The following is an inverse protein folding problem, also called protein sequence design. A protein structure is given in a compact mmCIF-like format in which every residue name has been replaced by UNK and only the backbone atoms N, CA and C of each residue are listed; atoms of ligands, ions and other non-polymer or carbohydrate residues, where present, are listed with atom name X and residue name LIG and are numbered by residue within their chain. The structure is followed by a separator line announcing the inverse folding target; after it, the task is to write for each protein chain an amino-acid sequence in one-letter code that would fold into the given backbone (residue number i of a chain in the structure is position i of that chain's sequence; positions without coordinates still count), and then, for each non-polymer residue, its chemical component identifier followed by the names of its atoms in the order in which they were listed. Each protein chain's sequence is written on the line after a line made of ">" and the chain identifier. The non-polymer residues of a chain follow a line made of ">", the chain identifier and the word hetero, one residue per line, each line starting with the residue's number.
data_IF_410020437506
#
_entry.id   IF_410020437506
#
_cell.length_a   1.000
_cell.length_b   1.000
_cell.length_c   1.000
_cell.angle_alpha   90.00
_cell.angle_beta   90.00
_cell.angle_gamma   90.00
#
_symmetry.space_group_name_H-M   'P 1'
#
loop_
_entity.id
_entity.type
_entity.pdbx_description
1 polymer ?
#
# COMPACT_ATOMS: atom_id res chain seq x y z
N UNK A 1 -0.54 -25.47 2.30
CA UNK A 1 -2.13 -24.72 2.73
C UNK A 1 -2.18 -23.61 1.44
N UNK A 2 -3.14 -23.57 0.24
CA UNK A 2 -3.36 -22.72 -0.93
C UNK A 2 -2.77 -21.19 -1.00
N UNK A 3 -1.59 -21.04 -2.30
CA UNK A 3 -1.11 -19.69 -2.11
C UNK A 3 -2.24 -18.72 -2.75
N UNK A 4 -1.71 -17.43 -2.38
CA UNK A 4 -2.60 -16.54 -3.81
C UNK A 4 -2.97 -16.75 -4.98
N UNK A 5 -1.74 -17.22 -5.43
CA UNK A 5 -1.54 -18.03 -6.79
C UNK A 5 -2.64 -19.23 -7.38
N UNK A 6 -3.29 -19.38 -6.05
CA UNK A 6 -4.12 -20.47 -6.33
C UNK A 6 -5.58 -20.09 -6.30
N UNK A 7 -5.43 -19.32 -5.31
CA UNK A 7 -7.36 -18.83 -5.07
C UNK A 7 -7.60 -17.57 -5.85
N UNK A 8 -6.39 -16.49 -6.47
CA UNK A 8 -7.04 -15.06 -7.24
C UNK A 8 -7.46 -15.86 -8.44
N UNK A 9 -7.16 -16.78 -9.47
CA UNK A 9 -7.39 -16.57 -10.75
C UNK A 9 -8.95 -17.13 -10.52
N UNK A 10 -9.18 -16.65 -11.67
CA UNK A 10 -10.52 -16.46 -11.90
C UNK A 10 -11.97 -15.79 -11.10
N UNK A 11 -11.48 -15.35 -9.55
CA UNK A 11 -12.38 -14.78 -8.59
C UNK A 11 -12.40 -13.07 -9.56
N UNK A 12 -13.59 -12.51 -9.41
CA UNK A 12 -13.94 -11.37 -9.74
C UNK A 12 -13.30 -10.31 -9.66
N UNK A 13 -12.94 -10.03 -8.14
CA UNK A 13 -11.78 -9.12 -7.62
C UNK A 13 -10.45 -9.54 -7.47
N UNK A 14 -10.11 -10.59 -6.91
CA UNK A 14 -9.01 -10.93 -6.60
C UNK A 14 -7.84 -11.47 -7.68
N UNK A 15 -8.74 -12.03 -9.05
CA UNK A 15 -7.73 -12.42 -10.00
C UNK A 15 -7.53 -10.59 -10.79
N UNK A 16 -8.29 -9.81 -11.16
CA UNK A 16 -7.55 -8.83 -11.52
C UNK A 16 -6.03 -8.03 -10.83
N UNK A 17 -6.74 -7.82 -9.71
CA UNK A 17 -5.51 -7.85 -8.64
C UNK A 17 -4.03 -8.27 -8.51
N UNK A 18 -4.71 -9.73 -8.51
CA UNK A 18 -3.27 -10.70 -8.56
C UNK A 18 -2.42 -10.25 -10.13
N UNK A 19 -3.31 -10.34 -10.78
CA UNK A 19 -2.44 -10.67 -12.27
C UNK A 19 -2.16 -9.11 -12.59
N UNK A 20 -2.72 -7.76 -12.25
CA UNK A 20 -1.90 -6.25 -12.78
C UNK A 20 -1.83 -5.80 -11.32
N UNK A 21 -1.76 -5.96 -10.65
CA UNK A 21 -1.30 -4.65 -9.82
C UNK A 21 -0.35 -5.62 -8.49
N UNK A 22 -0.51 -6.70 -8.07
CA UNK A 22 -0.17 -7.15 -6.36
C UNK A 22 1.36 -7.50 -6.88
N UNK A 23 2.40 -7.15 -6.41
CA UNK A 23 3.42 -7.75 -6.67
C UNK A 23 4.18 -6.34 -8.15
N UNK A 24 3.35 -5.36 -8.85
CA UNK A 24 3.55 -4.85 -10.24
C UNK A 24 3.98 -3.39 -9.19
N UNK A 25 5.65 -3.07 -9.83
CA UNK A 25 5.86 -1.54 -9.12
C UNK A 25 5.06 -0.68 -9.52
N UNK A 26 5.13 0.38 -8.16
CA UNK A 26 4.21 1.53 -8.78
C UNK A 26 5.34 2.72 -8.19
N UNK A 27 5.33 3.69 -9.16
CA UNK A 27 5.80 4.92 -8.62
C UNK A 27 5.33 6.62 -8.85
N UNK A 28 3.95 6.56 -9.15
CA UNK A 28 3.00 7.43 -8.09
C UNK A 28 2.74 7.83 -7.28
N UNK A 29 3.26 8.68 -6.67
CA UNK A 29 2.47 8.76 -4.95
C UNK A 29 0.94 8.65 -4.69
N UNK A 30 0.14 8.89 -5.31
CA UNK A 30 -1.17 8.72 -5.41
C UNK A 30 -1.20 7.47 -5.09
N UNK A 31 -0.66 6.50 -5.78
CA UNK A 31 -0.76 5.00 -5.52
C UNK A 31 -0.61 4.69 -4.87
N UNK A 32 1.07 4.70 -4.55
CA UNK A 32 1.60 4.10 -3.35
C UNK A 32 1.05 4.59 -1.57
N UNK A 33 0.62 6.27 -1.63
CA UNK A 33 -0.23 6.33 -0.85
C UNK A 33 -1.49 5.38 -0.68
N UNK A 34 -2.24 5.68 -1.50
CA UNK A 34 -3.44 4.42 -1.27
C UNK A 34 -2.93 2.97 -1.04
N UNK A 35 -1.82 2.53 -1.56
CA UNK A 35 -1.65 0.60 -0.79
C UNK A 35 -1.21 0.92 0.28
N UNK A 36 -0.45 1.95 1.44
CA UNK A 36 -0.02 2.00 2.22
C UNK A 36 -1.59 2.28 2.88
N UNK A 37 -2.28 2.97 2.77
CA UNK A 37 -3.56 3.37 3.52
C UNK A 37 -4.70 2.05 3.55
N UNK A 38 -4.63 1.45 2.25
CA UNK A 38 -5.48 0.38 2.29
C UNK A 38 -5.03 -1.19 2.84
N UNK A 39 -3.73 -0.94 2.90
CA UNK A 39 -3.14 -2.00 3.93
C UNK A 39 -2.97 -1.83 5.68
N UNK A 40 -3.08 -0.41 6.18
CA UNK A 40 -3.35 0.12 7.30
C UNK A 40 -4.72 -0.29 7.43
N UNK A 41 -5.72 0.06 6.80
CA UNK A 41 -7.27 -0.54 6.96
C UNK A 41 -7.42 -2.01 6.78
N UNK A 42 -7.07 -2.77 6.09
CA UNK A 42 -6.90 -4.21 5.77
C UNK A 42 -6.99 -4.86 7.29
N UNK A 43 -5.72 -4.14 8.48
CA UNK A 43 -5.93 -5.41 9.43
C UNK A 43 -7.12 -5.12 10.20
N UNK A 44 -7.37 -6.43 10.79
CA UNK A 44 -8.90 -7.20 11.46
C UNK A 44 -9.89 -7.80 10.18
N UNK A 45 -9.48 -7.38 8.78
CA UNK A 45 -10.24 -7.80 7.96
C UNK A 45 -10.16 -8.66 6.76
N UNK A 46 -10.94 -8.60 5.77
CA UNK A 46 -10.32 -9.30 4.44
C UNK A 46 -9.87 -8.88 3.41
N UNK A 47 -8.90 -8.89 2.93
CA UNK A 47 -8.14 -8.05 1.39
C UNK A 47 -9.38 -8.06 0.32
N UNK A 48 -10.09 -9.23 0.80
CA UNK A 48 -11.68 -8.68 -0.59
C UNK A 48 -12.39 -8.15 -0.01
N UNK A 49 -12.57 -7.45 1.38
CA UNK A 49 -13.48 -6.39 2.19
C UNK A 49 -12.80 -5.41 1.22
N UNK A 50 -11.47 -4.61 1.39
CA UNK A 50 -10.71 -3.79 0.71
C UNK A 50 -11.12 -3.66 -0.31
N UNK A 51 -10.74 -4.68 -1.43
CA UNK A 51 -10.98 -4.17 -2.80
C UNK A 51 -12.11 -4.06 -2.80
N UNK A 52 -13.27 -4.39 -2.34
CA UNK A 52 -14.66 -4.07 -3.01
C UNK A 52 -15.07 -2.65 -2.46
N UNK A 53 -14.47 -2.60 -1.48
CA UNK A 53 -14.09 -0.15 -0.66
C UNK A 53 -13.75 0.16 -1.31
N UNK A 54 -12.71 -0.14 -2.20
CA UNK A 54 -11.15 0.85 -2.75
C UNK A 54 -11.75 2.04 -3.44
N UNK A 55 -12.97 1.22 -4.19
CA UNK A 55 -13.60 2.58 -4.45
C UNK A 55 -13.91 3.69 -4.20
N UNK A 56 -14.45 3.51 -2.19
CA UNK A 56 -15.12 4.39 -1.72
C UNK A 56 -13.91 4.89 -1.09
N UNK A 57 -12.77 4.01 -0.90
CA UNK A 57 -11.55 4.97 -0.28
C UNK A 57 -11.27 6.15 -1.07
N UNK A 58 -11.17 6.07 -2.61
CA UNK A 58 -10.63 6.88 -3.43
C UNK A 58 -11.46 8.26 -3.25
N UNK A 59 -12.50 8.23 -3.49
CA UNK A 59 -13.28 8.92 -3.26
C UNK A 59 -13.44 9.75 -2.19
N UNK A 60 -13.28 9.02 -1.13
CA UNK A 60 -13.62 9.41 0.55
C UNK A 60 -11.73 10.45 0.94
N UNK A 61 -10.46 9.62 0.00
CA UNK A 61 -9.58 10.35 0.04
C UNK A 61 -8.76 11.24 -0.70
N UNK A 62 -9.70 11.80 -1.39
CA UNK A 62 -9.33 12.82 -2.64
C UNK A 62 -8.44 12.10 -3.87
N UNK A 63 -8.79 11.22 -4.62
CA UNK A 63 -7.82 10.00 -5.27
C UNK A 63 -6.70 9.96 -4.19
N UNK A 64 -6.50 10.11 -3.17
CA UNK A 64 -5.21 10.18 -2.47
C UNK A 64 -4.05 11.20 -2.84
N UNK A 65 -4.70 12.07 -3.09
CA UNK A 65 -3.37 13.40 -3.12
C UNK A 65 -3.02 13.60 -2.11
N UNK A 66 -1.75 13.54 -1.52
CA UNK A 66 -0.90 14.11 -0.39
C UNK A 66 -1.60 14.83 0.18
N UNK A 67 -1.20 16.05 -0.80
CA UNK A 67 -1.07 17.45 -0.05
C UNK A 67 -2.73 17.59 0.35
N UNK A 68 -4.17 17.47 -0.44
CA UNK A 68 -5.10 17.06 0.07
C UNK A 68 -5.20 16.75 1.41
N UNK A 69 -4.64 15.07 1.43
CA UNK A 69 -5.12 14.24 2.45
C UNK A 69 -4.44 14.79 4.12
N UNK A 70 -2.91 15.41 3.63
CA UNK A 70 -2.24 16.24 4.29
C UNK A 70 -3.07 16.93 5.23
N UNK A 71 -3.72 17.86 4.65
CA UNK A 71 -4.50 19.08 5.18
C UNK A 71 -5.54 18.99 5.75
N UNK A 72 -5.75 17.40 5.80
CA UNK A 72 -7.75 17.23 6.52
C UNK A 72 -7.28 17.61 7.78
N UNK A 73 -8.90 18.34 8.40
CA UNK A 73 -8.87 18.60 9.68
C UNK A 73 -9.97 18.07 10.17
N UNK A 74 -10.34 18.50 11.48
CA UNK A 74 -11.70 17.81 12.06
C UNK A 74 -12.88 17.56 11.14
N UNK A 75 -13.24 18.34 10.69
CA UNK A 75 -14.16 18.48 9.77
C UNK A 75 -14.19 17.30 8.83
N UNK A 76 -13.57 16.83 8.25
CA UNK A 76 -12.91 15.77 7.36
C UNK A 76 -13.25 14.61 8.24
N UNK A 77 -12.20 14.77 9.07
CA UNK A 77 -12.17 13.34 10.45
C UNK A 77 -13.85 13.15 10.10
N UNK A 78 -15.08 13.77 11.04
CA UNK A 78 -15.83 13.66 10.78
C UNK A 78 -16.90 13.45 10.01
N UNK A 79 -16.44 13.72 8.84
CA UNK A 79 -16.82 13.32 7.44
C UNK A 79 -16.79 11.70 6.78
N UNK A 80 -15.29 11.41 7.20
CA UNK A 80 -14.62 10.21 6.91
C UNK A 80 -15.50 8.73 7.70
N UNK A 81 -15.06 9.54 9.10
CA UNK A 81 -16.29 8.44 10.37
C UNK A 81 -17.61 8.47 9.89
N UNK A 82 -18.26 9.29 9.01
CA UNK A 82 -19.77 8.52 8.37
C UNK A 82 -19.99 8.27 7.13
N UNK A 83 -18.56 8.02 6.82
CA UNK A 83 -18.42 7.36 5.33
C UNK A 83 -19.07 6.07 5.25
N UNK A 84 -19.56 5.35 5.23
CA UNK A 84 -20.14 3.79 5.10
C UNK A 84 -19.13 3.03 3.80
N UNK A 85 -18.88 3.53 2.86
CA UNK A 85 -17.85 3.79 1.78
C UNK A 85 -16.54 2.93 2.65
N UNK A 86 -15.73 3.51 3.39
CA UNK A 86 -14.41 2.99 3.77
C UNK A 86 -14.82 2.41 5.48
N UNK A 87 -13.31 1.82 6.24
CA UNK A 87 -13.58 1.75 7.17
C UNK A 87 -13.23 2.70 8.23
N UNK A 88 -14.68 2.83 9.22
CA UNK A 88 -14.90 4.05 9.96
C UNK A 88 -13.86 3.62 11.54
N UNK A 89 -12.97 3.93 11.18
CA UNK A 89 -11.78 3.93 12.66
C UNK A 89 -10.97 5.05 12.68
N UNK A 90 -11.51 6.25 13.60
CA UNK A 90 -11.03 6.96 13.90
C UNK A 90 -9.23 7.06 13.88
N UNK A 91 -8.97 5.99 14.81
CA UNK A 91 -7.49 6.06 14.61
C UNK A 91 -7.05 5.61 13.11
N UNK A 92 -7.23 5.29 12.29
CA UNK A 92 -6.84 4.61 11.13
C UNK A 92 -6.93 5.55 10.35
N UNK A 93 -8.20 6.69 10.46
CA UNK A 93 -8.30 8.15 9.68
C UNK A 93 -7.12 8.82 10.48
N UNK A 94 -7.24 9.03 11.20
CA UNK A 94 -5.64 9.84 11.76
C UNK A 94 -4.27 9.62 11.22
N UNK A 95 -4.21 8.01 11.40
CA UNK A 95 -2.82 7.44 10.95
C UNK A 95 -3.01 7.84 9.48
N UNK A 96 -4.32 7.78 8.72
CA UNK A 96 -3.92 7.69 6.87
C UNK A 96 -3.70 9.60 7.01
N UNK A 97 -4.20 10.51 7.44
CA UNK A 97 -3.68 12.22 7.50
C UNK A 97 -2.62 12.03 7.70
N UNK A 98 -1.80 11.86 9.05
CA UNK A 98 -0.45 11.77 9.04
C UNK A 98 1.13 11.10 8.48
N UNK A 99 0.42 9.81 7.85
CA UNK A 99 1.10 9.62 6.80
C UNK A 99 1.25 10.24 5.90
N UNK A 100 0.28 10.60 5.07
CA UNK A 100 0.14 11.99 4.22
C UNK A 100 0.88 13.36 4.78
N UNK A 101 0.89 13.64 5.62
CA UNK A 101 1.87 15.01 6.09
C UNK A 101 3.35 13.98 5.87
N UNK A 102 3.55 12.80 6.59
CA UNK A 102 4.86 12.51 6.54
C UNK A 102 5.36 12.25 5.46
N UNK A 103 4.69 11.71 4.25
CA UNK A 103 5.27 11.55 2.61
C UNK A 103 5.70 12.74 2.34
N UNK A 104 4.51 14.05 2.43
CA UNK A 104 4.92 15.59 1.86
C UNK A 104 6.29 15.84 2.74
N UNK A 105 6.37 15.76 3.09
CA UNK A 105 7.64 16.20 4.24
C UNK A 105 8.80 15.39 3.50
N UNK A 106 8.67 14.28 3.02
CA UNK A 106 9.81 13.01 2.35
C UNK A 106 10.27 14.64 1.09
N UNK A 107 9.48 14.81 0.32
CA UNK A 107 9.48 14.97 -0.96
C UNK A 107 10.96 16.43 -0.86
N UNK A 108 11.26 17.52 0.42
CA UNK A 108 12.94 18.27 -0.15
C UNK A 108 13.44 16.89 0.59
N UNK A 109 13.83 16.35 1.09
CA UNK A 109 14.56 15.51 1.45
C UNK A 109 15.15 14.10 0.57
N UNK A 110 14.10 13.60 0.10
CA UNK A 110 14.07 12.57 -0.92
C UNK A 110 14.31 12.73 -2.54
N UNK A 111 13.06 13.05 -2.41
CA UNK A 111 12.53 14.01 -3.98
C UNK A 111 10.68 12.98 -3.77
N UNK A 112 10.27 12.90 -2.82
CA UNK A 112 8.82 12.22 -2.79
C UNK A 112 8.98 10.62 -2.47
N UNK A 113 7.81 9.90 -2.52
CA UNK A 113 7.67 8.65 -1.20
C UNK A 113 8.55 7.18 -2.04
N UNK A 114 8.58 7.54 -3.46
CA UNK A 114 9.22 6.21 -4.47
C UNK A 114 10.73 6.35 -4.33
N UNK A 115 11.06 7.80 -4.77
CA UNK A 115 12.33 8.48 -4.15
C UNK A 115 12.94 7.95 -2.53
N UNK A 116 12.12 8.02 -1.72
CA UNK A 116 12.65 7.39 -0.22
C UNK A 116 12.63 5.81 0.04
N UNK A 117 11.73 5.51 -0.67
CA UNK A 117 11.76 4.01 -0.66
C UNK A 117 13.13 3.32 -1.27
N UNK A 118 13.10 4.03 -2.43
CA UNK A 118 14.81 3.35 -3.62
C UNK A 118 15.91 3.76 -2.42
N UNK A 119 15.77 4.71 -2.14
CA UNK A 119 16.82 5.22 -1.13
C UNK A 119 17.14 4.11 -0.10
N UNK A 120 16.14 3.57 0.61
CA UNK A 120 16.27 2.82 1.16
C UNK A 120 16.17 1.10 1.04
N UNK A 121 16.15 0.88 -0.21
CA UNK A 121 16.31 -0.37 -0.48
C UNK A 121 17.91 -0.27 -1.04
N UNK A 122 18.35 -1.57 -0.59
CA UNK A 122 18.27 -2.89 -0.81
C UNK A 122 17.64 -3.07 1.10
N UNK A 123 16.44 -3.76 1.69
CA UNK A 123 17.13 -3.90 3.42
C UNK A 123 16.01 -5.20 3.09
N UNK A 124 16.40 -6.17 4.48
CA UNK A 124 15.44 -7.44 4.81
C UNK A 124 14.05 -6.94 5.29
N UNK A 125 13.03 -7.33 5.71
CA UNK A 125 11.97 -7.16 5.74
C UNK A 125 11.48 -6.83 7.79
N UNK A 126 12.84 -7.26 8.28
CA UNK A 126 12.80 -6.66 9.70
C UNK A 126 13.28 -5.23 9.65
N UNK A 127 14.45 -5.02 8.71
CA UNK A 127 14.57 -3.96 8.87
C UNK A 127 13.81 -2.83 8.25
N UNK A 128 13.15 -3.24 6.82
CA UNK A 128 11.86 -2.31 6.59
C UNK A 128 10.85 -2.29 7.40
N UNK A 129 10.48 -3.04 8.65
CA UNK A 129 9.72 -2.97 9.59
C UNK A 129 10.14 -1.95 10.65
N UNK A 130 11.47 -1.99 11.15
CA UNK A 130 12.00 -1.34 11.86
C UNK A 130 12.07 0.13 11.37
N UNK A 131 12.17 0.59 9.94
CA UNK A 131 12.13 1.77 9.53
C UNK A 131 10.58 2.47 9.37
N UNK A 132 10.35 1.62 8.66
CA UNK A 132 8.08 1.87 8.47
C UNK A 132 7.90 2.18 10.05
N UNK A 133 8.48 1.58 10.86
CA UNK A 133 7.41 1.81 12.88
C UNK A 133 7.79 3.29 13.00
N UNK A 134 9.55 3.69 12.71
CA UNK A 134 9.99 5.08 12.98
C UNK A 134 8.92 5.91 12.24
N UNK A 135 8.87 5.75 10.81
CA UNK A 135 8.48 6.89 9.93
C UNK A 135 6.81 7.10 10.11
N UNK A 136 6.53 6.13 10.08
CA UNK A 136 4.91 6.23 10.04
C UNK A 136 4.24 5.25 10.65
N UNK A 137 2.40 5.93 10.88
CA UNK A 137 2.08 5.29 11.98
C UNK A 137 1.08 3.85 11.47
N UNK A 138 0.52 3.03 12.34
CA UNK A 138 -0.12 1.76 11.71
C UNK A 138 0.64 0.64 10.77
N UNK A 139 2.28 1.02 10.85
CA UNK A 139 2.73 0.20 10.11
C UNK A 139 3.41 -0.89 10.95
N UNK A 140 2.42 -1.68 11.17
CA UNK A 140 3.10 -3.07 11.56
C UNK A 140 3.99 -4.02 10.98
N UNK A 141 4.22 -5.43 10.80
CA UNK A 141 4.73 -6.36 10.60
C UNK A 141 4.34 -6.42 9.01
N UNK A 142 3.04 -7.14 9.62
CA UNK A 142 2.49 -7.60 8.41
C UNK A 142 1.85 -6.51 7.31
N UNK A 143 0.97 -5.47 7.49
CA UNK A 143 0.73 -3.97 6.95
C UNK A 143 2.15 -3.73 6.09
N UNK A 144 3.48 -3.91 6.64
CA UNK A 144 5.04 -3.02 6.16
C UNK A 144 5.51 -4.15 4.94
N UNK A 145 5.23 -5.68 5.24
CA UNK A 145 5.41 -6.98 4.57
C UNK A 145 4.79 -6.93 2.84
N UNK A 146 3.49 -6.72 3.13
CA UNK A 146 2.52 -6.42 2.55
C UNK A 146 2.29 -5.48 1.46
N UNK A 147 2.53 -4.21 2.01
CA UNK A 147 2.84 -3.17 1.49
C UNK A 147 4.01 -2.95 0.57
N UNK A 148 4.99 -3.87 0.99
CA UNK A 148 6.63 -3.61 0.63
C UNK A 148 6.46 -5.02 -0.94
N UNK A 149 5.65 -6.05 -0.42
CA UNK A 149 5.41 -7.18 -0.96
C UNK A 149 4.47 -6.70 -2.61
N UNK A 150 3.47 -6.00 -2.04
CA UNK A 150 2.96 -5.55 -3.37
C UNK A 150 3.31 -4.72 -3.97
N UNK A 151 4.46 -3.89 -4.05
CA UNK A 151 4.71 -2.91 -4.84
C UNK A 151 6.16 -3.56 -5.94
N UNK A 152 6.49 -4.52 -4.90
CA UNK A 152 8.18 -5.27 -5.68
C UNK A 152 9.25 -4.81 -4.68
N UNK A 153 9.42 -4.38 -4.05
CA UNK A 153 10.14 -4.22 -3.05
C UNK A 153 10.94 -5.74 -2.47
N UNK A 154 9.75 -6.62 -1.99
CA UNK A 154 10.04 -7.72 -1.46
C UNK A 154 9.55 -8.64 -2.58
N UNK A 155 10.21 -9.44 -2.44
CA UNK A 155 9.70 -11.12 -3.14
C UNK A 155 8.43 -11.84 -2.36
N UNK A 156 7.78 -12.47 -3.05
CA UNK A 156 6.87 -13.03 -2.01
C UNK A 156 5.72 -13.11 -3.22
N UNK A 157 5.32 -12.02 -3.92
CA UNK A 157 3.92 -11.83 -4.43
C UNK A 157 3.45 -12.95 -5.39
N UNK A 158 4.17 -13.28 -6.33
CA UNK A 158 3.91 -14.71 -7.17
C UNK A 158 5.40 -15.81 -6.88
N UNK A 159 4.45 -16.69 -6.85
CA UNK A 159 5.68 -17.68 -7.35
C UNK A 159 5.93 -18.13 -8.81
N UNK A 160 6.90 -18.72 -8.65
CA UNK A 160 7.82 -18.76 -10.17
C UNK A 160 6.71 -19.07 -11.10
N UNK A 161 6.35 -20.07 -11.06
CA UNK A 161 5.34 -21.14 -11.62
C UNK A 161 4.08 -19.72 -12.28
N UNK A 162 3.93 -19.13 -11.75
CA UNK A 162 2.82 -18.35 -11.90
C UNK A 162 2.86 -17.65 -13.14
N UNK A 163 2.05 -17.30 -13.98
CA UNK A 163 2.60 -16.48 -15.15
C UNK A 163 2.35 -14.86 -15.21
N UNK A 164 1.92 -14.32 -14.43
CA UNK A 164 2.02 -13.24 -13.34
C UNK A 164 3.49 -13.04 -13.14
N UNK A 165 3.62 -13.58 -12.40
CA UNK A 165 5.78 -13.54 -12.29
C UNK A 165 6.57 -13.11 -13.57
N UNK A 166 6.36 -14.15 -14.23
CA UNK A 166 7.33 -13.59 -15.34
C UNK A 166 6.72 -11.97 -16.26
N UNK A 167 5.68 -11.77 -15.72
CA UNK A 167 5.32 -10.48 -16.59
C UNK A 167 5.74 -9.26 -15.74
N UNK A 168 5.97 -9.50 -14.02
CA UNK A 168 6.53 -8.39 -13.52
C UNK A 168 7.80 -8.61 -13.64
N UNK A 169 8.50 -10.30 -13.47
CA UNK A 169 9.91 -10.07 -13.89
C UNK A 169 10.30 -9.14 -14.85
N UNK A 170 9.34 -8.81 -15.81
CA UNK A 170 9.95 -8.01 -17.37
C UNK A 170 10.21 -6.51 -16.83
N UNK A 171 9.16 -6.02 -15.44
CA UNK A 171 9.72 -4.88 -15.05
C UNK A 171 10.78 -4.34 -14.28
N UNK A 172 11.51 -5.35 -14.11
CA UNK A 172 12.34 -4.66 -13.28
C UNK A 172 12.36 -4.72 -11.85
N UNK A 173 11.37 -5.62 -11.42
CA UNK A 173 11.03 -5.22 -9.82
C UNK A 173 12.26 -4.80 -8.73
N UNK A 174 12.18 -4.18 -7.77
CA UNK A 174 13.25 -3.54 -6.95
C UNK A 174 13.88 -4.62 -6.09
N UNK A 175 13.26 -5.58 -5.64
CA UNK A 175 13.71 -7.09 -5.23
C UNK A 175 14.18 -8.08 -6.27
N UNK A 176 14.54 -7.49 -7.24
CA UNK A 176 15.46 -8.42 -8.39
C UNK A 176 16.37 -7.65 -8.86
N UNK A 177 16.85 -6.94 -8.61
CA UNK A 177 17.80 -5.64 -8.77
C UNK A 177 19.16 -5.50 -7.83
N UNK A 178 18.77 -6.56 -7.14
CA UNK A 178 19.78 -6.78 -6.43
C UNK A 178 20.70 -6.06 -4.84
N UNK A 179 21.08 -5.60 -4.14
CA UNK A 179 21.81 -5.31 -3.56
C UNK A 179 23.19 -5.09 -4.18
#
# INVERSE_FOLDING_TARGET
>A
MPSYCDIAPGHALHGPYHDHEYGVPQRAEPDLFERLVLEINQAGLSWELMLKKRAGFRTAYAGFDVDTVAGYGEADVLRLLADPGIVRNRLKVHAAIHNAQVIQGLRPSHGGFAAWLDAHHPRDKAEWIKLFKRTFRFTGGEITGEFLMSLGYLRGAHREDCPAFARIARLDPAWMRGA
#
